data_IF_662383921318
#
_entry.id   IF_662383921318
#
_cell.length_a   1.000
_cell.length_b   1.000
_cell.length_c   1.000
_cell.angle_alpha   90.00
_cell.angle_beta   90.00
_cell.angle_gamma   90.00
#
_symmetry.space_group_name_H-M   'P 1'
#
loop_
_entity.id
_entity.type
_entity.pdbx_description
1 polymer ?
#
# COMPACT_ATOMS: atom_id res chain seq x y z
N UNK A 1 -25.47 18.11 53.92
CA UNK A 1 -25.09 17.34 52.43
C UNK A 1 -26.70 16.86 51.74
N UNK A 2 -27.39 17.79 50.88
CA UNK A 2 -28.37 16.64 50.59
C UNK A 2 -28.44 16.13 49.47
N UNK A 3 -29.23 14.86 49.36
CA UNK A 3 -29.42 13.90 48.24
C UNK A 3 -29.45 14.72 47.20
N UNK A 4 -28.52 14.74 45.91
CA UNK A 4 -28.74 14.68 44.50
C UNK A 4 -29.66 13.91 44.21
N UNK A 5 -30.87 14.98 43.75
CA UNK A 5 -32.31 13.80 43.47
C UNK A 5 -32.20 12.96 42.41
N UNK A 6 -33.18 12.00 42.38
CA UNK A 6 -32.63 10.87 41.41
C UNK A 6 -33.24 11.37 40.30
N UNK A 7 -34.17 12.68 40.15
CA UNK A 7 -34.13 12.88 38.57
C UNK A 7 -33.18 13.81 38.15
N UNK A 8 -32.34 14.34 38.42
CA UNK A 8 -30.93 14.99 37.96
C UNK A 8 -30.11 13.66 37.37
N UNK A 9 -30.04 12.78 38.26
CA UNK A 9 -29.28 11.48 37.60
C UNK A 9 -29.62 11.14 36.40
N UNK A 10 -30.68 10.43 36.35
CA UNK A 10 -31.26 10.33 34.86
C UNK A 10 -31.23 10.92 33.48
N UNK A 11 -31.28 12.63 33.78
CA UNK A 11 -30.85 13.81 33.01
C UNK A 11 -29.58 13.51 32.07
N UNK A 12 -28.93 13.74 33.68
CA UNK A 12 -26.97 13.44 33.23
C UNK A 12 -26.97 12.03 32.42
N UNK A 13 -27.47 10.62 33.05
CA UNK A 13 -27.24 9.71 32.43
C UNK A 13 -27.74 9.46 30.98
N UNK A 14 -28.70 10.17 30.41
CA UNK A 14 -29.33 10.54 29.25
C UNK A 14 -28.55 11.49 28.61
N UNK A 15 -27.49 12.64 28.83
CA UNK A 15 -26.87 13.18 28.25
C UNK A 15 -25.16 12.71 28.07
N UNK A 16 -25.08 11.83 28.92
CA UNK A 16 -23.60 11.31 28.49
C UNK A 16 -23.98 9.81 27.36
N UNK A 17 -25.14 9.45 27.10
CA UNK A 17 -25.49 8.75 26.13
C UNK A 17 -25.33 9.11 24.54
N UNK A 18 -25.99 10.59 24.98
CA UNK A 18 -26.16 11.01 23.23
C UNK A 18 -24.37 11.70 23.07
N UNK A 19 -23.66 11.18 23.60
CA UNK A 19 -22.43 12.40 23.76
C UNK A 19 -21.25 11.02 23.84
N UNK A 20 -22.04 9.72 23.36
CA UNK A 20 -20.58 8.85 23.15
C UNK A 20 -20.27 9.05 21.22
N UNK A 21 -18.79 9.84 21.38
CA UNK A 21 -18.48 9.30 19.77
C UNK A 21 -18.60 8.13 19.26
N UNK A 22 -19.44 7.79 18.23
CA UNK A 22 -19.12 6.68 17.70
C UNK A 22 -17.27 6.41 17.46
N UNK A 23 -16.63 5.74 18.67
CA UNK A 23 -15.48 5.20 18.05
C UNK A 23 -15.67 4.03 16.92
N UNK A 24 -15.30 4.55 16.06
CA UNK A 24 -15.53 3.53 14.51
C UNK A 24 -14.09 2.87 15.06
N UNK A 25 -14.13 2.19 14.42
CA UNK A 25 -13.30 0.91 14.82
C UNK A 25 -12.61 1.08 13.56
N UNK A 26 -11.78 2.11 13.29
CA UNK A 26 -10.37 1.91 12.22
C UNK A 26 -10.28 0.58 12.22
N UNK A 27 -10.49 -0.16 11.54
CA UNK A 27 -9.97 -1.72 11.07
C UNK A 27 -8.32 -1.60 11.43
N UNK A 28 -7.43 -2.04 12.91
CA UNK A 28 -6.35 -1.86 12.82
C UNK A 28 -5.57 -2.97 11.08
N UNK A 29 -5.11 -2.54 11.03
CA UNK A 29 -4.16 -3.03 9.70
C UNK A 29 -3.63 -4.43 10.51
N UNK A 30 -4.13 -5.59 10.39
CA UNK A 30 -3.59 -6.40 10.92
C UNK A 30 -1.49 -6.80 11.18
N UNK A 31 -1.15 -7.05 12.21
CA UNK A 31 0.05 -6.80 12.70
C UNK A 31 1.02 -8.09 11.25
N UNK A 32 1.27 -6.95 10.16
CA UNK A 32 1.95 -7.83 9.31
C UNK A 32 3.11 -7.83 9.57
N UNK A 33 3.67 -9.24 9.60
CA UNK A 33 5.16 -9.84 9.83
C UNK A 33 6.11 -8.83 9.29
N UNK A 34 7.37 -8.30 9.90
CA UNK A 34 8.12 -7.84 9.35
C UNK A 34 9.22 -7.58 8.20
N UNK A 35 9.33 -8.81 8.01
CA UNK A 35 10.14 -10.01 6.92
C UNK A 35 9.29 -10.53 5.97
N UNK A 36 8.04 -9.63 5.60
CA UNK A 36 7.23 -9.68 4.48
C UNK A 36 8.02 -9.03 3.53
N UNK A 37 7.30 -8.44 2.15
CA UNK A 37 7.55 -7.64 1.34
C UNK A 37 7.36 -5.62 2.09
N UNK A 38 8.83 -5.10 1.78
CA UNK A 38 8.12 -3.43 2.34
C UNK A 38 7.64 -2.54 1.30
N UNK A 39 7.03 -2.13 1.50
CA UNK A 39 5.98 -1.02 0.69
C UNK A 39 6.82 -0.09 0.00
N UNK A 40 7.11 0.58 -1.43
CA UNK A 40 7.51 1.48 -1.50
C UNK A 40 6.70 2.23 -2.60
N UNK A 41 6.66 3.25 -2.18
CA UNK A 41 5.54 4.51 -3.06
C UNK A 41 7.07 5.29 -4.04
N UNK A 42 6.61 5.25 -5.65
CA UNK A 42 7.31 6.19 -6.47
C UNK A 42 6.15 6.15 -7.50
N UNK A 43 6.73 7.29 -7.89
CA UNK A 43 5.86 7.82 -8.98
C UNK A 43 5.99 6.79 -10.28
N UNK A 44 4.58 6.30 -11.27
CA UNK A 44 4.73 5.12 -11.97
C UNK A 44 5.21 3.81 -11.55
N UNK A 45 5.20 3.54 -10.36
CA UNK A 45 5.25 2.31 -9.76
C UNK A 45 4.05 2.08 -8.66
N UNK A 46 2.67 1.70 -9.25
CA UNK A 46 1.65 0.73 -8.53
C UNK A 46 2.34 -0.13 -7.93
N UNK A 47 1.91 -0.40 -6.84
CA UNK A 47 1.99 -1.78 -6.09
C UNK A 47 3.08 -2.39 -6.07
N UNK A 48 4.27 -1.57 -5.79
CA UNK A 48 5.92 -1.94 -5.46
C UNK A 48 6.28 -1.99 -4.13
N UNK A 49 7.23 -3.24 -3.82
CA UNK A 49 7.17 -3.87 -2.82
C UNK A 49 8.69 -4.07 -2.70
N UNK A 50 9.48 -4.15 -2.11
CA UNK A 50 10.90 -4.93 -1.77
C UNK A 50 10.83 -5.78 -0.87
N UNK A 51 10.92 -7.13 -1.91
CA UNK A 51 11.31 -9.05 -1.66
C UNK A 51 12.18 -8.94 -0.57
N UNK A 52 13.31 -8.57 -1.22
CA UNK A 52 14.34 -8.77 -0.97
C UNK A 52 15.20 -7.73 -1.21
N UNK A 53 17.09 -7.55 -0.99
CA UNK A 53 17.76 -6.54 -1.79
C UNK A 53 17.86 -6.49 -3.15
N UNK A 54 17.84 -7.57 -3.78
CA UNK A 54 18.02 -7.82 -5.30
C UNK A 54 16.66 -8.01 -5.90
N UNK A 55 15.56 -8.21 -5.18
CA UNK A 55 14.02 -8.63 -5.49
C UNK A 55 12.99 -7.45 -5.25
N UNK A 56 12.29 -6.66 -6.23
CA UNK A 56 11.04 -5.87 -6.09
C UNK A 56 10.00 -6.60 -7.07
N UNK A 57 8.69 -6.58 -6.09
CA UNK A 57 7.73 -6.80 -7.09
C UNK A 57 6.59 -5.40 -7.23
N UNK A 58 5.93 -5.28 -8.49
CA UNK A 58 5.41 -4.31 -8.72
C UNK A 58 3.85 -4.70 -9.42
N UNK A 59 3.08 -4.13 -9.84
CA UNK A 59 2.04 -3.69 -10.82
C UNK A 59 2.71 -2.85 -12.13
N UNK A 60 2.15 -3.31 -13.35
CA UNK A 60 3.07 -2.33 -14.38
C UNK A 60 3.57 -1.12 -14.52
N UNK A 61 4.70 -0.99 -14.53
CA UNK A 61 5.42 0.49 -14.41
C UNK A 61 4.83 1.44 -15.66
N UNK A 62 4.81 2.63 -15.87
CA UNK A 62 5.15 4.18 -16.58
C UNK A 62 6.03 3.73 -17.44
N UNK A 63 6.19 4.78 -18.39
CA UNK A 63 7.50 5.39 -18.40
C UNK A 63 8.18 6.05 -17.62
N UNK A 64 7.84 6.70 -16.75
CA UNK A 64 8.24 7.45 -15.54
C UNK A 64 8.54 6.20 -14.86
N UNK A 65 7.66 5.87 -14.33
CA UNK A 65 8.27 4.42 -13.45
C UNK A 65 9.39 3.78 -13.77
N UNK A 66 9.96 3.30 -15.43
CA UNK A 66 11.02 2.75 -15.23
C UNK A 66 12.14 3.67 -14.84
N UNK A 67 12.01 5.26 -15.39
CA UNK A 67 13.23 5.75 -14.91
C UNK A 67 13.23 6.22 -13.62
N UNK A 68 12.46 5.51 -12.91
CA UNK A 68 12.58 5.35 -11.13
C UNK A 68 13.49 4.41 -10.72
N UNK A 69 12.83 3.33 -11.24
CA UNK A 69 13.75 1.75 -11.49
C UNK A 69 14.99 2.24 -11.64
N UNK A 70 15.62 2.46 -12.60
CA UNK A 70 16.59 2.75 -12.92
C UNK A 70 17.62 3.96 -11.83
N UNK A 71 16.96 4.73 -11.50
CA UNK A 71 17.14 5.72 -10.45
C UNK A 71 17.44 4.85 -9.12
N UNK A 72 16.53 3.85 -8.56
CA UNK A 72 16.55 2.58 -7.72
C UNK A 72 17.63 1.82 -7.83
N UNK A 73 18.44 2.16 -9.56
CA UNK A 73 19.84 0.81 -9.91
C UNK A 73 19.12 -0.65 -10.35
N UNK A 74 17.76 -0.73 -10.53
CA UNK A 74 17.17 -2.12 -11.00
C UNK A 74 17.58 -2.36 -12.45
N UNK A 75 18.35 -3.26 -12.50
CA UNK A 75 18.94 -3.83 -14.15
C UNK A 75 18.29 -4.64 -14.78
N UNK A 76 17.08 -5.23 -14.60
CA UNK A 76 16.27 -5.92 -15.09
C UNK A 76 14.88 -5.82 -14.68
N UNK A 77 13.74 -5.74 -15.59
CA UNK A 77 12.71 -6.32 -15.40
C UNK A 77 12.02 -7.37 -16.03
N UNK A 78 11.22 -8.23 -15.57
CA UNK A 78 10.91 -9.48 -16.06
C UNK A 78 9.07 -9.47 -15.41
N UNK A 79 8.73 -9.22 -16.94
CA UNK A 79 7.68 -9.12 -17.42
C UNK A 79 6.47 -10.37 -17.22
N UNK A 80 5.43 -10.93 -16.59
CA UNK A 80 5.27 -11.84 -16.43
C UNK A 80 3.66 -12.10 -17.33
N UNK A 81 3.28 -11.52 -18.35
CA UNK A 81 2.48 -11.09 -18.91
C UNK A 81 2.55 -12.39 -20.40
N UNK A 82 1.75 -13.04 -20.45
CA UNK A 82 1.93 -14.02 -21.88
C UNK A 82 1.84 -13.35 -22.80
N UNK A 83 0.84 -12.69 -23.06
CA UNK A 83 0.12 -11.76 -24.16
C UNK A 83 0.69 -10.58 -24.29
N UNK A 84 1.14 -9.72 -23.89
CA UNK A 84 1.50 -8.32 -23.83
C UNK A 84 2.70 -8.24 -23.81
N UNK A 85 3.40 -7.12 -23.94
CA UNK A 85 5.06 -6.75 -24.16
C UNK A 85 4.83 -5.11 -23.33
N UNK A 86 5.86 -4.59 -22.47
CA UNK A 86 6.05 -3.67 -21.80
C UNK A 86 7.10 -2.98 -22.86
N UNK A 87 7.87 -3.78 -23.76
CA UNK A 87 9.20 -3.47 -24.50
C UNK A 87 9.16 -2.02 -24.70
N UNK A 88 8.27 -1.54 -25.41
CA UNK A 88 8.41 -0.07 -25.83
C UNK A 88 8.27 1.10 -24.55
N UNK A 89 7.74 0.73 -23.58
CA UNK A 89 7.85 1.54 -22.19
C UNK A 89 9.77 1.63 -21.88
N UNK A 90 10.45 1.10 -22.05
CA UNK A 90 11.86 1.04 -21.91
C UNK A 90 12.35 2.10 -22.48
N UNK A 91 11.80 2.35 -23.27
CA UNK A 91 12.40 3.46 -24.29
C UNK A 91 14.12 3.45 -24.49
N UNK A 92 14.74 5.04 -24.36
CA UNK A 92 16.54 5.20 -23.51
C UNK A 92 16.92 4.41 -22.06
N UNK A 93 15.82 4.21 -21.55
CA UNK A 93 16.30 3.49 -19.52
C UNK A 93 17.33 2.37 -20.43
N UNK A 94 18.33 2.24 -19.67
CA UNK A 94 19.67 1.31 -19.24
C UNK A 94 19.28 -0.05 -18.69
N UNK A 95 17.82 -0.66 -19.07
CA UNK A 95 17.41 -1.74 -18.31
C UNK A 95 17.27 -2.68 -19.13
N UNK A 96 17.30 -4.02 -18.64
CA UNK A 96 17.60 -5.02 -19.98
C UNK A 96 15.66 -5.65 -20.03
N UNK A 97 15.02 -5.85 -20.32
CA UNK A 97 13.60 -6.44 -20.20
C UNK A 97 13.38 -8.01 -20.78
N UNK A 98 12.88 -8.72 -19.70
CA UNK A 98 13.18 -10.10 -19.63
C UNK A 98 11.17 -10.37 -20.32
N UNK A 99 10.70 -11.33 -20.57
CA UNK A 99 8.99 -11.84 -20.81
C UNK A 99 9.43 -13.52 -20.83
N UNK A 100 8.64 -13.62 -20.04
CA UNK A 100 8.33 -15.05 -19.94
C UNK A 100 7.26 -15.43 -20.41
N UNK A 101 7.21 -16.34 -21.20
CA UNK A 101 6.56 -17.34 -22.46
C UNK A 101 5.85 -18.45 -21.49
N UNK A 102 4.94 -18.86 -21.37
CA UNK A 102 4.47 -20.72 -21.24
C UNK A 102 4.31 -21.17 -22.37
N UNK A 103 4.97 -22.43 -22.68
CA UNK A 103 5.18 -22.93 -23.54
C UNK A 103 3.69 -24.09 -23.92
#
# INVERSE_FOLDING_TARGET
MPLLSRRWMAAFVLLAFVLLPAVGQTAEEGDRPANWAEKIELPGLPNLHKVDDGLYRGAQPTAEGIKELEKLGVKTIVCLRATHSDKELIGQANIAYGSIKYA
#
